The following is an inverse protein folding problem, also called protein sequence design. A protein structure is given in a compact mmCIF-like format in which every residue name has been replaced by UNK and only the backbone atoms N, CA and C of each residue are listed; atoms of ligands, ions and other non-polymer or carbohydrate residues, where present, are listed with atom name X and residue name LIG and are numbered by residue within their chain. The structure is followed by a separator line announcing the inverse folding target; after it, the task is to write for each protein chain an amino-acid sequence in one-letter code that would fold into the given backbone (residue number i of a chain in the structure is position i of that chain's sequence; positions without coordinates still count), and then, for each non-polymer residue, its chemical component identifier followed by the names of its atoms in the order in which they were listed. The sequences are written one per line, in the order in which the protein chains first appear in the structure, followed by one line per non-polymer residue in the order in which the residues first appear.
data_IF_294708514567
#
_entry.id   IF_294708514567
#
_cell.length_a   1.000
_cell.length_b   1.000
_cell.length_c   1.000
_cell.angle_alpha   90.00
_cell.angle_beta   90.00
_cell.angle_gamma   90.00
#
_symmetry.space_group_name_H-M   'P 1'
#
loop_
_entity.id
_entity.type
_entity.pdbx_description
1 polymer ?
#
# COMPACT_ATOMS: atom_id res chain seq x y z
N UNK A 1 -23.47 10.18 -19.81
CA UNK A 1 -24.05 8.86 -19.24
C UNK A 1 -24.76 8.39 -18.10
N UNK A 2 -25.53 8.67 -17.69
CA UNK A 2 -25.92 8.24 -16.05
C UNK A 2 -26.94 7.12 -16.08
N UNK A 3 -25.70 6.01 -15.45
CA UNK A 3 -26.08 5.31 -14.46
C UNK A 3 -27.53 5.20 -13.77
N UNK A 4 -28.58 4.83 -14.00
CA UNK A 4 -29.56 5.11 -13.05
C UNK A 4 -29.52 3.98 -12.14
N UNK A 5 -29.75 2.24 -12.43
CA UNK A 5 -29.48 1.27 -11.38
C UNK A 5 -28.59 0.44 -11.59
N UNK A 6 -27.63 0.00 -11.34
CA UNK A 6 -26.80 -0.84 -11.69
C UNK A 6 -26.32 -1.86 -10.68
N UNK A 7 -26.44 -3.18 -10.22
CA UNK A 7 -25.89 -4.02 -9.21
C UNK A 7 -24.74 -4.43 -9.79
N UNK A 8 -23.76 -4.38 -8.82
CA UNK A 8 -22.23 -4.65 -8.87
C UNK A 8 -22.36 -6.39 -7.99
N UNK A 9 -21.27 -6.95 -8.54
CA UNK A 9 -21.17 -8.36 -8.19
C UNK A 9 -20.53 -7.96 -6.59
N UNK A 10 -19.83 -6.77 -6.74
CA UNK A 10 -18.92 -6.65 -5.50
C UNK A 10 -17.52 -7.65 -5.42
N UNK A 11 -17.07 -8.45 -6.20
CA UNK A 11 -15.50 -9.18 -5.59
C UNK A 11 -14.50 -8.07 -6.24
N UNK A 12 -13.86 -8.69 -5.39
CA UNK A 12 -12.50 -7.95 -5.45
C UNK A 12 -11.74 -7.93 -6.52
N UNK A 13 -12.07 -9.11 -7.67
CA UNK A 13 -11.20 -9.47 -8.74
C UNK A 13 -11.99 -8.59 -10.24
N UNK A 14 -13.27 -8.17 -10.08
CA UNK A 14 -14.41 -7.27 -11.06
C UNK A 14 -13.57 -6.40 -11.02
N UNK A 15 -13.09 -5.90 -12.34
CA UNK A 15 -12.28 -4.62 -12.88
C UNK A 15 -13.29 -3.28 -12.62
N UNK A 16 -14.50 -3.43 -12.72
CA UNK A 16 -15.44 -2.37 -12.99
C UNK A 16 -16.04 -2.22 -11.12
N UNK A 17 -15.88 -3.32 -10.51
CA UNK A 17 -16.09 -3.01 -9.16
C UNK A 17 -15.03 -2.49 -8.29
N UNK A 18 -13.56 -2.83 -9.03
CA UNK A 18 -12.80 -2.18 -8.18
C UNK A 18 -12.45 -1.01 -8.86
N UNK A 19 -12.79 -0.64 -9.91
CA UNK A 19 -12.37 1.08 -10.63
C UNK A 19 -13.27 1.93 -9.60
N UNK A 20 -14.08 1.29 -9.61
CA UNK A 20 -15.38 2.32 -8.57
C UNK A 20 -15.10 2.47 -6.87
N UNK A 21 -14.67 1.21 -6.39
CA UNK A 21 -13.87 1.08 -4.99
C UNK A 21 -13.05 2.45 -5.28
N UNK A 22 -11.86 2.15 -6.11
CA UNK A 22 -11.02 2.91 -6.40
C UNK A 22 -11.01 4.64 -6.03
N UNK A 23 -11.75 4.91 -7.08
CA UNK A 23 -12.16 5.93 -7.37
C UNK A 23 -12.99 6.67 -5.91
N UNK A 24 -13.59 6.04 -5.08
CA UNK A 24 -14.39 6.19 -3.85
C UNK A 24 -13.44 6.64 -2.89
N UNK A 25 -12.25 5.35 -2.88
CA UNK A 25 -11.04 5.99 -1.72
C UNK A 25 -10.59 6.78 -2.38
N UNK A 26 -10.16 6.73 -3.02
CA UNK A 26 -9.40 8.23 -3.80
C UNK A 26 -9.67 9.47 -3.54
N UNK A 27 -11.03 9.67 -3.62
CA UNK A 27 -11.99 10.69 -3.31
C UNK A 27 -11.99 11.33 -1.20
N UNK A 28 -12.03 10.02 -0.89
CA UNK A 28 -12.10 10.11 0.76
C UNK A 28 -10.78 10.29 0.95
N UNK A 29 -9.71 9.64 0.56
CA UNK A 29 -8.43 9.96 0.64
C UNK A 29 -8.43 11.13 0.73
N UNK A 30 -8.37 11.97 -0.46
CA UNK A 30 -7.85 13.47 -0.65
C UNK A 30 -8.73 14.57 0.52
N UNK A 31 -10.35 14.05 0.31
CA UNK A 31 -10.52 14.57 1.64
C UNK A 31 -10.16 14.73 2.84
N UNK A 32 -9.71 13.34 3.47
CA UNK A 32 -8.92 13.53 4.71
C UNK A 32 -7.77 14.37 4.65
N UNK A 33 -6.96 14.19 3.89
CA UNK A 33 -5.60 14.46 3.47
C UNK A 33 -6.00 16.06 3.58
N UNK A 34 -6.48 16.64 2.70
CA UNK A 34 -7.17 18.08 2.66
C UNK A 34 -7.27 18.92 3.74
N UNK A 35 -7.72 18.25 4.99
CA UNK A 35 -8.54 18.64 6.14
C UNK A 35 -6.67 18.78 7.29
N UNK A 36 -6.46 17.47 6.94
CA UNK A 36 -5.19 17.37 7.43
C UNK A 36 -3.77 18.60 7.45
N UNK A 37 -3.85 18.77 6.23
CA UNK A 37 -3.04 19.93 5.66
C UNK A 37 -3.24 21.74 6.39
N UNK A 38 -4.81 21.50 6.34
CA UNK A 38 -5.32 22.56 7.06
C UNK A 38 -5.47 22.68 8.93
N UNK A 39 -5.18 21.69 9.13
CA UNK A 39 -4.46 21.83 11.05
C UNK A 39 -3.41 20.83 11.36
N UNK A 40 -2.78 20.59 10.32
CA UNK A 40 -1.31 20.89 10.62
C UNK A 40 -0.81 21.01 9.26
N UNK A 41 -0.28 22.16 8.61
CA UNK A 41 0.19 22.97 7.63
C UNK A 41 1.78 22.54 7.67
N UNK A 42 2.54 22.06 8.66
CA UNK A 42 4.10 22.00 8.76
C UNK A 42 4.53 20.62 8.65
N UNK A 43 3.24 19.77 8.85
CA UNK A 43 3.63 18.01 8.54
C UNK A 43 3.96 17.67 7.16
N UNK A 44 4.45 16.80 7.06
CA UNK A 44 5.36 16.60 5.72
C UNK A 44 4.85 14.63 5.33
N UNK A 45 4.93 14.48 4.51
CA UNK A 45 4.12 13.24 4.13
C UNK A 45 5.43 12.33 3.13
N UNK A 46 5.60 11.03 4.05
CA UNK A 46 6.37 9.86 2.98
C UNK A 46 5.79 9.40 2.33
N UNK A 47 5.90 8.36 1.25
CA UNK A 47 5.19 7.45 0.74
C UNK A 47 6.20 6.20 0.86
N UNK A 48 6.03 5.02 1.20
CA UNK A 48 6.94 4.02 1.69
C UNK A 48 6.04 2.70 1.36
N UNK A 49 6.92 2.06 0.19
CA UNK A 49 6.37 0.66 0.09
C UNK A 49 7.54 -0.38 0.77
N UNK A 50 6.57 -0.91 0.72
CA UNK A 50 6.90 -2.32 1.83
C UNK A 50 6.96 -3.71 1.20
N UNK A 51 7.77 -4.93 1.23
CA UNK A 51 7.24 -6.38 0.45
C UNK A 51 7.90 -7.00 1.13
N UNK A 52 7.58 -7.97 1.18
CA UNK A 52 7.60 -9.90 1.82
C UNK A 52 8.37 -10.50 0.48
N UNK A 53 8.73 -11.81 1.42
CA UNK A 53 8.88 -12.57 -0.18
C UNK A 53 7.58 -13.14 -1.03
N UNK A 54 7.57 -13.93 -2.22
CA UNK A 54 6.24 -14.34 -2.90
C UNK A 54 5.69 -15.65 -2.17
N UNK A 55 4.48 -15.21 -1.84
CA UNK A 55 3.88 -16.58 -2.04
C UNK A 55 4.13 -17.54 -3.23
N UNK A 56 3.44 -18.65 -2.80
CA UNK A 56 3.88 -19.60 -3.90
C UNK A 56 2.02 -20.34 -4.90
N UNK A 57 1.14 -20.55 -3.79
CA UNK A 57 -0.17 -20.39 -3.92
C UNK A 57 -1.15 -19.54 -3.02
N UNK A 58 -1.98 -20.09 -2.83
CA UNK A 58 -2.88 -19.15 -2.03
C UNK A 58 -3.21 -19.08 -1.17
N UNK A 59 -3.03 -20.51 -0.48
CA UNK A 59 -3.13 -20.64 1.03
C UNK A 59 -1.91 -19.77 1.56
N UNK A 60 -0.56 -20.02 1.16
CA UNK A 60 0.71 -18.85 1.61
C UNK A 60 0.47 -17.55 1.33
N UNK A 61 -0.13 -17.34 0.08
CA UNK A 61 -0.75 -16.19 -0.21
C UNK A 61 -1.66 -15.09 0.78
N UNK A 62 -2.63 -15.84 1.28
CA UNK A 62 -3.49 -15.55 2.56
C UNK A 62 -2.13 -15.49 4.02
N UNK A 63 -1.67 -16.42 4.57
CA UNK A 63 -0.91 -15.89 5.27
C UNK A 63 0.30 -14.99 5.34
N UNK A 64 0.66 -14.99 4.14
CA UNK A 64 1.50 -13.50 3.66
C UNK A 64 0.62 -12.20 3.84
N UNK A 65 -0.62 -11.97 3.57
CA UNK A 65 -1.36 -10.95 3.68
C UNK A 65 -1.27 -10.37 5.34
N UNK A 66 -2.27 -11.72 5.76
CA UNK A 66 -2.27 -11.75 7.21
C UNK A 66 -0.91 -11.03 8.07
N UNK A 67 0.57 -11.90 7.70
CA UNK A 67 1.58 -11.46 8.23
C UNK A 67 2.16 -10.01 7.66
N UNK A 68 1.58 -9.57 6.48
CA UNK A 68 2.20 -8.14 6.34
C UNK A 68 1.40 -7.23 7.25
N UNK A 69 0.06 -7.49 7.32
CA UNK A 69 -0.49 -6.74 8.11
C UNK A 69 -0.19 -6.40 9.96
N UNK A 70 0.00 -7.65 10.26
CA UNK A 70 0.40 -7.65 11.46
C UNK A 70 1.83 -7.17 11.49
N UNK A 71 2.78 -6.92 10.82
CA UNK A 71 4.07 -6.79 10.82
C UNK A 71 4.02 -4.93 10.49
N UNK A 72 2.95 -4.50 9.66
CA UNK A 72 2.67 -2.88 9.59
C UNK A 72 2.42 -2.45 10.89
N UNK A 73 1.27 -3.19 11.35
CA UNK A 73 0.95 -2.64 12.93
C UNK A 73 2.13 -2.96 13.97
N UNK A 74 2.90 -3.98 13.53
CA UNK A 74 4.04 -3.88 14.91
C UNK A 74 4.89 -2.29 14.40
N UNK A 75 5.27 -2.10 13.17
CA UNK A 75 6.46 -1.49 12.59
C UNK A 75 5.66 0.12 13.29
N UNK A 76 4.55 0.16 12.75
CA UNK A 76 3.33 1.37 13.85
C UNK A 76 3.86 1.83 15.15
N UNK A 77 3.89 1.44 15.56
CA UNK A 77 4.14 1.50 17.20
C UNK A 77 5.69 1.30 17.68
N UNK A 78 6.56 0.64 17.27
CA UNK A 78 7.96 1.60 17.07
C UNK A 78 8.09 2.43 17.78
N UNK A 79 8.89 2.86 18.78
CA UNK A 79 8.82 4.27 19.32
C UNK A 79 9.35 5.22 18.73
N UNK A 80 10.51 5.24 17.27
CA UNK A 80 10.97 5.55 16.52
C UNK A 80 10.33 6.24 15.45
N UNK A 81 9.37 5.38 15.03
CA UNK A 81 8.00 5.28 14.13
C UNK A 81 7.47 6.41 14.71
N UNK A 82 6.19 5.84 15.90
CA UNK A 82 5.29 6.50 16.60
C UNK A 82 5.33 7.80 17.17
N UNK A 83 6.61 8.47 17.45
CA UNK A 83 6.69 9.65 17.98
C UNK A 83 6.71 10.52 16.81
N UNK A 84 6.69 10.55 15.76
CA UNK A 84 6.96 11.02 14.33
C UNK A 84 5.57 11.33 14.01
N UNK A 85 4.78 9.71 13.97
CA UNK A 85 3.71 9.63 13.21
C UNK A 85 2.48 10.25 13.69
N UNK A 86 1.68 11.23 12.43
CA UNK A 86 0.25 11.65 12.73
C UNK A 86 -0.73 10.77 12.75
N UNK A 87 -0.47 10.29 11.26
CA UNK A 87 -1.35 9.46 10.82
C UNK A 87 -0.67 8.50 9.49
N UNK A 88 -1.52 7.79 8.49
CA UNK A 88 -1.63 7.00 7.82
C UNK A 88 -2.59 6.34 7.08
N UNK A 89 -2.27 6.48 5.65
CA UNK A 89 -3.09 5.79 4.88
C UNK A 89 -2.48 4.20 4.17
N UNK A 90 -3.04 3.12 4.07
CA UNK A 90 -2.30 2.26 3.15
C UNK A 90 -2.96 1.17 2.47
N UNK A 91 -2.53 0.97 1.10
CA UNK A 91 -2.95 -0.60 0.41
C UNK A 91 -2.05 -1.29 0.63
N UNK A 92 -2.93 -2.57 -0.02
CA UNK A 92 -2.29 -4.05 -0.21
C UNK A 92 -2.45 -3.75 -1.93
N UNK A 93 -1.47 -4.50 -2.94
CA UNK A 93 -0.76 -5.06 -3.76
C UNK A 93 -0.58 -5.86 -4.02
N UNK A 94 -1.23 -7.34 -4.80
CA UNK A 94 -1.10 -8.43 -5.16
C UNK A 94 -0.48 -8.26 -6.68
N UNK A 95 0.33 -8.61 -7.22
CA UNK A 95 1.05 -8.82 -8.92
C UNK A 95 1.44 -10.23 -8.83
N UNK A 96 1.10 -10.60 -10.32
CA UNK A 96 1.38 -12.01 -9.95
C UNK A 96 3.19 -12.32 -10.98
N UNK A 97 3.52 -13.02 -10.90
CA UNK A 97 5.09 -13.17 -11.47
C UNK A 97 4.74 -13.86 -12.87
N UNK A 98 5.28 -13.64 -13.88
CA UNK A 98 4.29 -14.33 -15.16
C UNK A 98 5.75 -15.47 -15.34
N UNK A 99 6.61 -15.71 -14.59
CA UNK A 99 8.03 -16.64 -15.12
C UNK A 99 7.36 -17.58 -14.23
N UNK A 100 7.06 -17.50 -12.83
CA UNK A 100 7.21 -18.26 -12.26
C UNK A 100 5.33 -18.72 -11.27
N UNK A 101 4.63 -17.56 -11.57
CA UNK A 101 3.36 -17.89 -11.13
C UNK A 101 3.74 -17.38 -9.38
N UNK A 102 4.35 -17.54 -8.78
CA UNK A 102 4.13 -16.76 -8.06
C UNK A 102 3.66 -15.29 -7.39
N UNK A 103 3.15 -14.98 -6.17
CA UNK A 103 2.47 -13.80 -5.97
C UNK A 103 3.08 -12.72 -5.07
N UNK A 104 3.46 -11.89 -5.68
CA UNK A 104 4.25 -10.39 -5.16
C UNK A 104 3.21 -10.05 -4.45
N UNK A 105 3.58 -9.37 -3.19
CA UNK A 105 2.71 -8.59 -2.11
C UNK A 105 3.53 -7.21 -1.53
N UNK A 106 2.51 -6.48 -2.22
CA UNK A 106 3.12 -5.06 -1.53
C UNK A 106 2.34 -4.13 -1.00
N UNK A 107 2.93 -3.35 0.60
CA UNK A 107 1.81 -2.84 0.61
C UNK A 107 2.54 -0.87 0.58
N UNK A 108 1.58 -0.41 0.23
CA UNK A 108 1.82 1.29 0.17
C UNK A 108 1.28 2.02 1.08
N UNK A 109 2.32 2.77 1.24
CA UNK A 109 1.45 3.75 2.72
C UNK A 109 2.03 4.62 2.26
N UNK A 110 0.85 5.71 2.56
CA UNK A 110 1.62 6.89 2.69
C UNK A 110 1.40 7.65 4.31
N UNK A 111 2.57 7.89 4.49
CA UNK A 111 2.47 8.20 6.07
C UNK A 111 2.40 10.17 6.19
N UNK A 112 1.50 10.60 7.27
CA UNK A 112 1.87 11.95 7.63
C UNK A 112 2.71 11.72 8.47
N UNK A 113 3.57 12.74 9.20
CA UNK A 113 4.67 12.75 9.96
C UNK A 113 4.82 14.11 10.27
N UNK A 114 5.02 14.46 11.87
CA UNK A 114 5.59 15.44 12.01
C UNK A 114 6.98 16.51 11.31
N UNK A 115 6.87 17.72 11.12
CA UNK A 115 7.91 18.43 10.95
C UNK A 115 9.28 18.15 11.82
N UNK A 116 9.05 17.76 12.68
CA UNK A 116 10.48 17.43 13.55
C UNK A 116 11.31 16.05 12.97
N UNK A 117 10.41 15.35 11.84
CA UNK A 117 11.15 14.35 11.73
C UNK A 117 12.29 14.87 10.59
N UNK A 118 12.43 16.16 9.77
CA UNK A 118 13.38 16.03 9.37
C UNK A 118 13.96 17.30 9.86
N UNK A 119 13.82 18.27 10.67
CA UNK A 119 14.23 19.02 11.46
C UNK A 119 15.21 18.14 12.43
N UNK A 120 15.50 16.85 13.46
CA UNK A 120 15.90 16.48 14.38
C UNK A 120 16.49 15.12 13.99
N UNK A 121 18.14 15.11 13.74
CA UNK A 121 18.32 14.39 13.49
C UNK A 121 18.17 12.90 14.56
N UNK A 122 17.56 12.86 16.10
CA UNK A 122 17.51 11.72 16.83
C UNK A 122 16.22 11.46 15.93
N UNK A 123 15.21 12.39 15.70
CA UNK A 123 13.91 11.27 14.48
C UNK A 123 13.87 11.37 13.06
N UNK A 124 15.18 11.63 12.59
CA UNK A 124 14.81 11.22 11.22
C UNK A 124 15.56 9.66 11.12
N UNK A 125 14.76 8.63 10.10
CA UNK A 125 14.99 7.04 10.06
C UNK A 125 15.78 7.08 8.46
N UNK A 126 16.70 6.87 8.44
CA UNK A 126 17.36 6.48 7.31
C UNK A 126 16.22 5.45 6.55
N UNK A 127 16.91 5.32 4.96
CA UNK A 127 16.58 4.21 3.96
C UNK A 127 17.12 2.79 4.65
N UNK A 128 17.96 3.10 5.42
CA UNK A 128 18.80 1.34 6.02
C UNK A 128 17.88 1.29 7.20
N UNK A 129 17.83 1.98 8.12
CA UNK A 129 17.20 1.85 9.45
C UNK A 129 15.60 1.60 8.64
N UNK A 130 15.02 2.13 7.91
CA UNK A 130 13.10 1.74 7.28
C UNK A 130 13.85 0.40 7.26
N UNK A 131 14.37 -0.26 6.73
CA UNK A 131 14.57 -1.92 6.22
C UNK A 131 14.68 -2.61 7.42
N UNK A 132 15.43 -2.33 7.94
CA UNK A 132 15.67 -3.12 9.23
C UNK A 132 14.87 -2.88 10.01
N UNK A 133 13.88 -1.76 10.40
CA UNK A 133 12.80 -1.65 11.19
C UNK A 133 11.58 -2.97 11.04
N UNK A 134 11.49 -2.69 9.19
CA UNK A 134 10.57 -3.52 8.59
C UNK A 134 10.82 -5.40 9.27
N UNK A 135 12.03 -5.34 8.66
CA UNK A 135 12.76 -7.05 8.76
C UNK A 135 12.30 -7.57 10.40
N UNK A 136 12.61 -6.51 11.34
CA UNK A 136 12.52 -6.82 12.71
C UNK A 136 10.95 -7.04 12.95
N UNK A 137 10.19 -6.32 12.22
CA UNK A 137 8.81 -6.29 12.52
C UNK A 137 7.81 -6.99 11.49
N UNK A 138 8.53 -7.80 10.24
CA UNK A 138 8.36 -8.99 10.18
C UNK A 138 8.64 -10.12 10.52
N UNK A 139 9.56 -10.25 11.47
CA UNK A 139 10.49 -11.04 12.00
C UNK A 139 10.76 -12.07 11.29
N UNK A 140 11.71 -11.56 10.49
CA UNK A 140 12.30 -12.56 9.24
C UNK A 140 14.19 -12.79 9.41
N UNK A 141 14.70 -13.70 9.14
CA UNK A 141 15.61 -13.32 8.75
C UNK A 141 16.92 -12.97 7.83
N UNK A 142 15.62 -12.70 6.48
CA UNK A 142 15.86 -11.93 5.05
C UNK A 142 16.09 -10.62 5.04
N UNK A 143 16.66 -9.79 4.48
CA UNK A 143 16.49 -8.57 4.65
C UNK A 143 15.29 -8.49 3.20
N UNK A 144 14.30 -7.69 3.98
CA UNK A 144 12.80 -7.58 3.19
C UNK A 144 13.42 -6.18 2.36
N UNK A 145 12.50 -5.87 1.39
CA UNK A 145 12.28 -4.66 0.62
C UNK A 145 11.66 -3.83 1.16
N UNK A 146 12.14 -2.41 1.59
CA UNK A 146 11.33 -1.03 2.04
C UNK A 146 11.72 -0.05 1.27
N UNK A 147 11.14 0.62 0.77
CA UNK A 147 11.63 1.93 -0.43
C UNK A 147 10.83 2.90 0.91
N UNK A 148 11.46 4.30 1.19
CA UNK A 148 10.86 5.71 1.57
C UNK A 148 10.92 6.67 0.73
N UNK A 149 10.39 7.44 0.26
CA UNK A 149 10.61 8.87 -0.51
C UNK A 149 9.56 9.92 0.42
N UNK A 150 10.31 11.05 0.04
CA UNK A 150 10.04 12.00 1.01
C UNK A 150 9.07 12.80 -0.60
N UNK A 151 7.56 13.29 -0.06
CA UNK A 151 7.13 13.73 -0.86
C UNK A 151 7.05 15.18 -0.72
N UNK A 152 7.43 16.02 -1.95
CA UNK A 152 8.28 17.34 -1.99
C UNK A 152 6.58 18.72 -1.73
N UNK A 153 6.15 19.42 -0.73
CA UNK A 153 5.08 19.91 -1.44
C UNK A 153 5.48 21.02 -2.56
N UNK A 154 4.87 21.15 -3.40
CA UNK A 154 4.71 21.63 -4.98
C UNK A 154 4.21 22.39 -4.48
N UNK A 155 4.77 23.87 -5.35
CA UNK A 155 4.48 25.38 -5.11
C UNK A 155 3.16 25.68 -5.85
N UNK A 156 2.81 24.51 -6.91
CA UNK A 156 2.08 24.86 -7.99
C UNK A 156 0.96 23.80 -8.26
N UNK A 157 0.58 22.73 -6.74
CA UNK A 157 -0.56 21.86 -7.17
C UNK A 157 0.51 20.68 -6.88
N UNK A 158 -0.67 19.63 -5.94
CA UNK A 158 0.56 18.64 -5.54
C UNK A 158 0.23 17.68 -6.30
N UNK A 159 0.66 17.33 -7.20
CA UNK A 159 1.21 16.00 -8.51
C UNK A 159 1.60 14.84 -7.44
N UNK A 160 2.36 15.10 -6.82
CA UNK A 160 3.41 14.45 -5.75
C UNK A 160 2.30 13.55 -4.40
N UNK A 161 1.37 14.41 -3.91
CA UNK A 161 0.87 13.55 -3.31
C UNK A 161 -0.63 13.41 -3.71
N UNK A 162 -1.19 13.76 -5.01
CA UNK A 162 -1.77 13.26 -5.49
C UNK A 162 -1.70 11.82 -6.53
N UNK A 163 -0.31 11.61 -6.85
CA UNK A 163 -0.17 10.58 -7.35
C UNK A 163 0.13 9.76 -5.96
N UNK A 164 0.76 9.89 -4.97
CA UNK A 164 0.70 8.97 -3.74
C UNK A 164 -0.31 8.64 -3.19
N UNK A 165 -1.76 9.58 -3.60
CA UNK A 165 -3.17 9.29 -2.75
C UNK A 165 -3.70 7.86 -4.17
N UNK A 166 -3.06 8.53 -5.31
CA UNK A 166 -3.96 7.47 -6.49
C UNK A 166 -3.28 5.93 -6.42
N UNK A 167 -2.14 5.85 -5.55
CA UNK A 167 -0.95 4.40 -5.22
C UNK A 167 -1.61 4.05 -4.31
N UNK A 168 -2.11 4.89 -3.04
CA UNK A 168 -2.83 4.12 -2.17
C UNK A 168 -3.77 4.29 -2.02
N UNK A 169 -4.71 4.10 -3.33
CA UNK A 169 -6.07 4.08 -3.66
C UNK A 169 -6.58 2.96 -4.82
N UNK A 170 -5.44 2.57 -5.31
CA UNK A 170 -5.46 1.58 -6.31
C UNK A 170 -6.04 -0.15 -5.47
N UNK A 171 -6.42 -0.38 -6.42
CA UNK A 171 -6.63 -1.93 -6.25
C UNK A 171 -5.84 -2.82 -5.83
N UNK A 172 -6.48 -3.83 -4.77
CA UNK A 172 -5.31 -4.90 -4.46
C UNK A 172 -4.92 -5.85 -5.95
N UNK A 173 -5.81 -5.84 -6.71
CA UNK A 173 -5.08 -6.98 -7.92
C UNK A 173 -5.78 -6.43 -9.83
N UNK A 174 -5.22 -5.75 -10.50
CA UNK A 174 -5.75 -5.84 -11.60
C UNK A 174 -5.78 -6.80 -12.04
N UNK A 175 -6.92 -7.14 -13.25
CA UNK A 175 -6.86 -8.12 -14.21
C UNK A 175 -5.68 -8.12 -14.96
N UNK A 176 -5.12 -6.92 -15.51
CA UNK A 176 -4.07 -7.21 -16.63
C UNK A 176 -2.72 -7.77 -16.22
N UNK A 177 -2.72 -7.87 -14.48
CA UNK A 177 -1.21 -8.76 -13.67
C UNK A 177 -1.47 -9.62 -13.51
N UNK A 178 -2.39 -10.29 -13.38
CA UNK A 178 -2.53 -11.86 -13.26
C UNK A 178 -3.08 -12.40 -14.79
N UNK A 179 -3.99 -12.31 -15.46
CA UNK A 179 -4.11 -13.24 -16.42
C UNK A 179 -3.08 -13.31 -17.42
N UNK A 180 -2.80 -14.90 -17.85
CA UNK A 180 -1.76 -15.40 -18.68
C UNK A 180 -2.71 -15.83 -20.05
N UNK A 181 -2.10 -16.26 -20.82
CA UNK A 181 -2.96 -16.84 -21.96
C UNK A 181 -2.84 -18.45 -21.84
N UNK A 182 -2.72 -18.93 -20.83
CA UNK A 182 -3.12 -20.09 -20.34
C UNK A 182 -4.76 -20.24 -19.35
N UNK A 183 -5.48 -20.86 -19.57
CA UNK A 183 -7.20 -20.85 -19.01
C UNK A 183 -7.30 -21.48 -17.57
N UNK A 184 -6.16 -22.35 -17.78
CA UNK A 184 -6.28 -23.21 -16.34
C UNK A 184 -5.56 -22.82 -15.37
N UNK A 185 -4.30 -21.85 -15.91
CA UNK A 185 -3.29 -21.01 -14.80
C UNK A 185 -4.40 -19.94 -14.53
N UNK A 186 -4.82 -19.28 -14.91
CA UNK A 186 -5.80 -18.16 -15.12
C UNK A 186 -7.17 -18.75 -13.81
N UNK A 187 -8.03 -19.43 -13.70
CA UNK A 187 -8.55 -20.09 -12.69
C UNK A 187 -8.09 -20.63 -11.45
N UNK A 188 -6.76 -21.51 -11.61
CA UNK A 188 -5.81 -21.34 -10.62
C UNK A 188 -5.62 -19.96 -9.65
N UNK A 189 -5.47 -19.25 -10.76
CA UNK A 189 -5.19 -17.80 -9.98
C UNK A 189 -6.09 -17.00 -9.16
N UNK A 190 -7.00 -17.10 -10.18
CA UNK A 190 -8.56 -16.61 -9.52
C UNK A 190 -8.80 -16.94 -8.29
N UNK A 191 -8.76 -18.58 -8.06
CA UNK A 191 -9.34 -19.32 -6.92
C UNK A 191 -8.50 -18.86 -6.33
N UNK A 192 -7.03 -18.73 -5.86
CA UNK A 192 -6.03 -18.25 -4.59
C UNK A 192 -6.19 -17.31 -4.61
N UNK A 193 -6.29 -15.67 -5.68
CA UNK A 193 -6.83 -14.29 -5.60
C UNK A 193 -7.96 -14.48 -4.21
N UNK A 194 -9.15 -15.17 -4.20
CA UNK A 194 -10.08 -15.38 -4.21
C UNK A 194 -10.10 -15.35 -2.75
N UNK A 195 -8.91 -16.09 -1.84
CA UNK A 195 -9.16 -16.97 -0.85
C UNK A 195 -8.53 -16.04 -0.12
N UNK A 196 -7.45 -14.95 -0.77
CA UNK A 196 -6.59 -13.75 -0.04
C UNK A 196 -7.64 -12.80 0.03
#
# INVERSE_FOLDING_TARGET
MKLHKTWFCKSKLCPVCNWRRAMKNSYQAQKVIEEVIKEKPKARWLFLTLSTKNAIDGDTLEQSLKHLTKAFDRLSRYKKVKQNLVGFMRSTEVTVNKNDGSYNQHMHVLLCVENAYFRKKENYITQEEWVNLWQRALQVDYRPVANIKAIKPNKKGDKDIESAIKETSKYSVKSSDFLTDDDEKNQEIVSDLEKG
#
